data_IF_941487974688
#
_entry.id   IF_941487974688
#
_cell.length_a   1.000
_cell.length_b   1.000
_cell.length_c   1.000
_cell.angle_alpha   90.00
_cell.angle_beta   90.00
_cell.angle_gamma   90.00
#
_symmetry.space_group_name_H-M   'P 1'
#
loop_
_entity.id
_entity.type
_entity.pdbx_description
1 polymer ?
#
# COMPACT_ATOMS: atom_id res chain seq x y z
N UNK A 1 -8.82 7.64 17.61
CA UNK A 1 -7.33 7.45 17.11
C UNK A 1 -6.74 6.23 17.41
N UNK A 2 -5.56 6.06 16.29
CA UNK A 2 -5.01 4.90 15.72
C UNK A 2 -3.55 5.08 15.48
N UNK A 3 -2.84 4.00 15.75
CA UNK A 3 -1.77 3.91 15.85
C UNK A 3 -1.18 2.68 14.24
N UNK A 4 -0.82 3.67 12.83
CA UNK A 4 -0.47 3.30 12.10
C UNK A 4 0.97 2.12 12.03
N UNK A 5 0.44 0.92 11.61
CA UNK A 5 1.83 -0.31 11.43
C UNK A 5 2.86 0.17 10.22
N UNK A 6 4.06 0.06 10.61
CA UNK A 6 4.31 -0.99 11.49
C UNK A 6 4.68 0.27 12.85
N UNK A 7 5.12 1.73 12.76
CA UNK A 7 5.27 3.06 13.58
C UNK A 7 4.52 4.28 12.62
N UNK A 8 4.57 5.23 13.53
CA UNK A 8 3.98 6.35 12.42
C UNK A 8 5.18 7.45 11.67
N UNK A 9 5.90 6.93 12.09
CA UNK A 9 7.13 8.09 11.16
C UNK A 9 7.75 6.97 9.79
N UNK A 10 7.73 5.69 9.69
CA UNK A 10 8.27 4.58 9.28
C UNK A 10 6.70 4.72 8.10
N UNK A 11 5.65 4.49 8.80
CA UNK A 11 4.28 3.98 7.60
C UNK A 11 3.57 5.47 6.96
N UNK A 12 4.05 6.80 7.80
CA UNK A 12 4.08 7.95 7.07
C UNK A 12 5.23 8.37 5.92
N UNK A 13 5.92 7.71 6.07
CA UNK A 13 7.22 7.84 4.97
C UNK A 13 6.85 6.74 3.98
N UNK A 14 6.57 5.70 3.91
CA UNK A 14 6.23 4.38 3.24
C UNK A 14 5.04 5.17 2.71
N UNK A 15 4.21 5.75 3.08
CA UNK A 15 2.51 6.17 2.41
C UNK A 15 2.87 7.11 1.33
N UNK A 16 4.43 8.13 1.83
CA UNK A 16 4.49 9.20 1.26
C UNK A 16 5.21 8.58 0.01
N UNK A 17 6.20 7.43 -0.08
CA UNK A 17 6.92 6.91 -0.90
C UNK A 17 5.96 6.87 -2.06
N UNK A 18 4.90 6.04 -1.36
CA UNK A 18 3.63 5.15 -2.46
C UNK A 18 2.87 6.12 -3.05
N UNK A 19 2.97 7.64 -3.04
CA UNK A 19 2.45 8.65 -3.96
C UNK A 19 0.99 8.37 -2.85
N UNK A 20 0.60 8.25 -1.79
CA UNK A 20 -0.70 8.09 -1.41
C UNK A 20 -1.45 9.64 -0.75
N UNK A 21 -2.62 9.67 -1.27
CA UNK A 21 -3.11 10.95 -1.07
C UNK A 21 -3.16 10.81 0.94
N UNK A 22 -4.05 12.78 1.42
CA UNK A 22 -3.89 12.41 2.50
C UNK A 22 -5.73 12.81 2.61
N UNK A 23 -6.71 12.05 1.42
CA UNK A 23 -7.47 12.00 2.25
C UNK A 23 -7.50 10.39 1.95
N UNK A 24 -8.30 9.22 2.96
CA UNK A 24 -8.37 8.19 2.84
C UNK A 24 -9.66 7.71 3.69
N UNK A 25 -10.15 6.78 3.41
CA UNK A 25 -11.20 5.71 3.96
C UNK A 25 -11.06 4.95 4.66
N UNK A 26 -11.15 5.14 6.32
CA UNK A 26 -10.88 3.99 7.31
C UNK A 26 -12.32 3.24 7.07
N UNK A 27 -11.52 1.98 7.18
CA UNK A 27 -13.02 0.94 7.59
C UNK A 27 -12.29 0.38 8.69
N UNK A 28 -13.50 -0.93 10.04
CA UNK A 28 -13.28 -1.77 10.52
C UNK A 28 -13.62 -2.93 9.96
N UNK A 29 -14.65 -2.70 8.82
CA UNK A 29 -14.80 -4.54 8.37
C UNK A 29 -14.41 -5.15 6.69
N UNK A 30 -13.87 -4.00 6.30
CA UNK A 30 -12.54 -4.50 5.46
C UNK A 30 -11.44 -4.98 5.71
N UNK A 31 -10.95 -6.14 5.42
CA UNK A 31 -9.64 -6.62 5.22
C UNK A 31 -8.83 -6.51 3.87
N UNK A 32 -7.20 -6.13 4.69
CA UNK A 32 -6.26 -6.35 3.39
C UNK A 32 -6.54 -6.95 2.08
N UNK A 33 -7.37 -8.29 2.35
CA UNK A 33 -7.36 -8.97 1.53
C UNK A 33 -8.57 -8.74 0.51
N UNK A 34 -9.75 -8.59 1.40
CA UNK A 34 -10.73 -7.85 0.56
C UNK A 34 -10.23 -6.62 -0.92
N UNK A 35 -9.68 -6.06 0.20
CA UNK A 35 -8.77 -4.89 -0.73
C UNK A 35 -8.41 -5.11 -2.00
N UNK A 36 -7.13 -6.54 -2.01
CA UNK A 36 -6.28 -7.03 -3.14
C UNK A 36 -6.65 -7.22 -4.01
N UNK A 37 -7.99 -8.48 -3.69
CA UNK A 37 -8.86 -8.97 -4.32
C UNK A 37 -9.61 -7.93 -5.64
N UNK A 38 -10.40 -6.93 -5.13
CA UNK A 38 -10.66 -6.14 -5.52
C UNK A 38 -10.17 -5.52 -6.52
N UNK A 39 -8.96 -4.97 -6.05
CA UNK A 39 -8.02 -4.69 -7.10
C UNK A 39 -7.49 -5.56 -8.36
N UNK A 40 -7.65 -6.66 -8.25
CA UNK A 40 -6.88 -7.52 -9.20
C UNK A 40 -8.29 -7.89 -9.85
N UNK A 41 -9.55 -7.88 -9.21
CA UNK A 41 -10.52 -7.74 -10.46
C UNK A 41 -10.62 -6.37 -11.46
N UNK A 42 -10.28 -5.32 -10.62
CA UNK A 42 -10.66 -4.07 -11.25
C UNK A 42 -8.94 -3.98 -12.54
N UNK A 43 -7.99 -4.81 -11.83
CA UNK A 43 -6.48 -4.25 -12.92
C UNK A 43 -6.50 -3.55 -12.44
N UNK A 44 -6.17 -3.00 -11.23
CA UNK A 44 -5.42 -1.78 -10.31
C UNK A 44 -4.13 -2.40 -9.33
N UNK A 45 -2.96 -1.38 -9.08
CA UNK A 45 -2.13 -2.46 -8.29
C UNK A 45 -2.69 -1.70 -6.78
N UNK A 46 -1.96 -3.38 -6.34
CA UNK A 46 -2.25 -2.73 -4.94
C UNK A 46 -1.07 -3.15 -4.34
N UNK A 47 -1.18 -1.73 -2.96
CA UNK A 47 0.22 -1.94 -2.63
C UNK A 47 -0.03 -1.64 -0.84
N UNK A 48 0.42 -2.81 -0.22
CA UNK A 48 -0.10 -2.91 1.62
C UNK A 48 1.60 -2.61 2.40
N UNK A 49 0.79 -1.37 2.99
CA UNK A 49 2.14 -1.74 4.26
C UNK A 49 1.21 -1.85 5.54
N UNK A 50 2.14 -2.87 6.03
CA UNK A 50 1.99 -3.44 7.31
C UNK A 50 3.24 -3.57 8.16
N UNK A 51 2.77 -4.37 8.83
CA UNK A 51 3.76 -4.50 10.33
C UNK A 51 5.12 -4.96 9.74
N UNK A 52 5.12 -5.41 8.61
CA UNK A 52 6.51 -6.24 8.21
C UNK A 52 7.00 -5.50 7.01
N UNK A 53 6.27 -4.28 6.53
CA UNK A 53 6.68 -3.40 5.42
C UNK A 53 8.11 -2.94 6.05
N UNK A 54 9.24 -2.84 4.93
CA UNK A 54 10.28 -2.00 5.12
C UNK A 54 10.46 -0.35 4.15
N UNK A 55 11.44 -0.35 4.10
CA UNK A 55 11.78 1.39 3.26
C UNK A 55 12.00 0.44 2.03
N UNK A 56 12.96 -0.37 2.39
CA UNK A 56 13.77 -1.04 1.23
C UNK A 56 12.80 -2.03 0.43
N UNK A 57 11.91 -2.90 0.76
CA UNK A 57 10.84 -3.88 0.09
C UNK A 57 9.50 -3.19 -0.51
N UNK A 58 9.39 -1.91 0.27
CA UNK A 58 8.68 -0.80 -1.08
C UNK A 58 9.25 -0.36 -2.14
N UNK A 59 10.01 -0.14 -1.65
CA UNK A 59 10.82 0.48 -3.43
C UNK A 59 10.92 -0.13 -4.37
N UNK A 60 11.60 -1.54 -3.66
CA UNK A 60 11.79 -2.54 -4.57
C UNK A 60 10.47 -3.36 -5.52
N UNK A 61 9.43 -3.10 -4.62
CA UNK A 61 8.06 -3.55 -5.08
C UNK A 61 7.47 -2.80 -5.96
N UNK A 62 7.65 -0.89 -5.44
CA UNK A 62 6.78 -0.16 -6.26
C UNK A 62 7.49 -0.42 -7.95
N UNK A 63 8.95 -0.54 -7.73
CA UNK A 63 9.96 -0.39 -9.04
C UNK A 63 9.33 -1.24 -10.02
N UNK A 64 9.17 -2.86 -9.16
CA UNK A 64 8.95 -3.58 -9.87
C UNK A 64 7.00 -3.52 -10.84
N UNK A 65 6.24 -3.27 -9.58
CA UNK A 65 5.25 -2.82 -10.03
C UNK A 65 4.84 -2.05 -11.52
N UNK A 66 5.83 -1.21 -11.37
CA UNK A 66 5.35 0.48 -12.18
C UNK A 66 5.93 -0.34 -13.84
N UNK A 67 7.21 -1.46 -13.77
CA UNK A 67 7.37 -2.41 -14.65
C UNK A 67 6.42 -3.22 -15.21
N UNK A 68 5.87 -3.70 -13.98
CA UNK A 68 5.07 -5.03 -14.74
C UNK A 68 3.40 -4.09 -15.59
N UNK A 69 3.38 -3.24 -14.82
CA UNK A 69 2.09 -2.72 -14.83
C UNK A 69 2.19 -1.44 -16.25
N UNK A 70 3.39 -1.13 -16.83
CA UNK A 70 3.81 -0.36 -17.66
C UNK A 70 3.65 -1.53 -19.29
N UNK A 71 4.07 -2.87 -18.97
CA UNK A 71 4.42 -3.97 -19.85
C UNK A 71 2.72 -4.71 -19.58
N UNK A 72 2.50 -4.34 -19.10
CA UNK A 72 0.37 -5.04 -19.35
C UNK A 72 -0.33 -3.91 -20.04
#
# INVERSE_FOLDING_TARGET
>A
MWRPEPDLNTAAKLWMLAGGAHHATLSYDATAQMLEDWCEIMGIEFVHINKETTVSSLKQQLFLSDLAWKLR
#
